data_IF_401640461158
#
_entry.id   IF_401640461158
#
_cell.length_a   1.000
_cell.length_b   1.000
_cell.length_c   1.000
_cell.angle_alpha   90.00
_cell.angle_beta   90.00
_cell.angle_gamma   90.00
#
_symmetry.space_group_name_H-M   'P 1'
#
loop_
_entity.id
_entity.type
_entity.pdbx_description
1 polymer ?
#
# COMPACT_ATOMS: atom_id res chain seq x y z
N UNK A 1 0.99 -6.08 -16.27
CA UNK A 1 0.60 -4.88 -16.24
C UNK A 1 1.61 -3.80 -15.64
N UNK A 2 1.55 -2.57 -16.15
CA UNK A 2 2.63 -1.49 -16.07
C UNK A 2 1.79 -0.94 -14.26
N UNK A 3 2.80 -1.04 -13.02
CA UNK A 3 2.59 -0.10 -12.19
C UNK A 3 2.18 1.41 -12.41
N UNK A 4 1.06 2.17 -12.04
CA UNK A 4 1.56 3.82 -12.06
C UNK A 4 2.44 4.09 -11.73
N UNK A 5 3.30 5.55 -12.36
CA UNK A 5 4.37 6.14 -11.75
C UNK A 5 3.49 7.86 -11.05
N UNK A 6 4.89 8.30 -10.41
CA UNK A 6 4.30 9.30 -9.84
C UNK A 6 3.84 9.09 -8.91
N UNK A 7 3.25 7.86 -8.07
CA UNK A 7 2.24 7.65 -6.79
C UNK A 7 2.87 8.44 -5.44
N UNK A 8 2.29 9.34 -4.73
CA UNK A 8 2.68 9.26 -3.46
C UNK A 8 2.73 8.23 -2.43
N UNK A 9 3.16 8.54 -1.54
CA UNK A 9 3.37 7.68 -0.30
C UNK A 9 1.63 7.69 0.60
N UNK A 10 1.15 9.29 0.09
CA UNK A 10 0.08 9.09 0.97
C UNK A 10 -1.34 8.80 -0.12
N UNK A 11 -1.29 9.39 -0.85
CA UNK A 11 -2.34 8.43 -2.62
C UNK A 11 -2.32 6.75 -2.11
N UNK A 12 -1.26 6.53 -1.78
CA UNK A 12 -0.99 4.84 -1.88
C UNK A 12 -1.79 4.28 -0.48
N UNK A 13 -1.43 5.13 0.32
CA UNK A 13 -2.37 5.09 1.49
C UNK A 13 -3.83 5.20 1.70
N UNK A 14 -4.37 6.19 1.23
CA UNK A 14 -5.72 6.53 0.83
C UNK A 14 -6.37 4.99 0.13
N UNK A 15 -6.03 4.46 -0.89
CA UNK A 15 -6.24 3.90 -1.73
C UNK A 15 -6.30 2.58 -0.73
N UNK A 16 -5.42 1.94 -0.07
CA UNK A 16 -5.12 0.94 0.78
C UNK A 16 -6.38 0.57 1.50
N UNK A 17 -7.27 1.80 2.27
CA UNK A 17 -8.13 1.73 2.38
C UNK A 17 -9.16 1.23 2.39
N UNK A 18 -9.53 0.80 1.09
CA UNK A 18 -10.46 -0.37 0.27
C UNK A 18 -9.96 -1.60 0.68
N UNK A 19 -8.97 -2.07 1.36
CA UNK A 19 -8.86 -3.06 2.36
C UNK A 19 -8.36 -2.83 4.10
N UNK A 20 -8.72 -1.82 4.58
CA UNK A 20 -9.24 -1.57 5.97
C UNK A 20 -7.96 -1.16 6.36
N UNK A 21 -6.81 -0.51 5.46
CA UNK A 21 -5.80 -0.09 5.90
C UNK A 21 -5.44 1.13 6.39
N UNK A 22 -5.26 1.40 7.94
CA UNK A 22 -5.69 2.87 8.92
C UNK A 22 -4.13 3.20 9.12
N UNK A 23 -3.99 4.41 8.57
CA UNK A 23 -2.64 4.85 9.54
C UNK A 23 -2.88 4.58 10.78
N UNK A 24 -2.07 4.47 11.66
CA UNK A 24 -1.87 4.56 13.23
C UNK A 24 -0.72 4.83 13.92
N UNK A 25 0.29 5.04 12.80
CA UNK A 25 1.27 5.93 13.14
C UNK A 25 2.03 6.54 12.42
N UNK A 26 2.73 7.76 12.45
CA UNK A 26 3.73 8.66 11.29
C UNK A 26 5.29 8.43 12.35
N UNK A 27 5.92 8.43 11.91
CA UNK A 27 7.74 8.66 12.40
C UNK A 27 8.14 9.10 11.22
N UNK A 28 8.84 10.39 11.62
CA UNK A 28 9.32 11.15 9.95
C UNK A 28 8.84 11.36 9.13
N UNK A 29 9.17 10.97 7.93
CA UNK A 29 8.87 10.65 6.87
C UNK A 29 8.01 9.18 6.24
N UNK A 30 7.99 8.47 7.06
CA UNK A 30 7.42 7.53 7.33
C UNK A 30 5.97 6.59 8.06
N UNK A 31 5.12 6.48 7.26
CA UNK A 31 3.46 6.32 7.88
C UNK A 31 3.54 4.74 7.84
N UNK A 32 3.36 4.18 8.92
CA UNK A 32 2.66 2.67 9.52
C UNK A 32 0.98 2.64 9.20
N UNK A 33 0.54 1.70 8.55
CA UNK A 33 -0.45 1.24 8.47
C UNK A 33 -0.88 -0.10 9.13
N UNK A 34 -2.03 -0.14 9.61
CA UNK A 34 -2.78 -1.02 10.43
C UNK A 34 -4.34 -1.81 9.31
N UNK A 35 -4.32 -3.46 9.10
CA UNK A 35 -5.65 -3.75 8.97
C UNK A 35 -5.88 -4.96 9.94
N UNK A 36 -6.84 -5.31 9.88
CA UNK A 36 -7.31 -6.35 10.68
C UNK A 36 -8.37 -7.44 10.00
N UNK A 37 -8.16 -6.87 8.49
CA UNK A 37 -8.73 -8.12 7.35
C UNK A 37 -7.17 -9.55 7.11
N UNK A 38 -8.13 -10.31 7.45
CA UNK A 38 -7.13 -11.42 6.93
C UNK A 38 -6.19 -11.72 8.75
N UNK A 39 -6.24 -11.08 9.82
CA UNK A 39 -5.52 -10.82 10.80
C UNK A 39 -5.11 -10.01 10.92
N UNK A 40 -4.20 -9.49 12.04
CA UNK A 40 -3.40 -8.12 12.23
C UNK A 40 -1.72 -8.17 11.20
N UNK A 41 -1.93 -6.81 10.40
CA UNK A 41 -0.78 -7.00 9.53
C UNK A 41 -0.73 -5.09 9.46
N UNK A 42 0.55 -4.98 9.12
CA UNK A 42 1.37 -3.50 8.60
C UNK A 42 1.91 -3.16 7.77
N UNK A 43 1.76 -2.08 7.33
CA UNK A 43 2.77 -1.65 6.22
C UNK A 43 3.16 -0.32 6.49
N UNK A 44 4.12 -0.41 6.03
CA UNK A 44 5.40 0.67 6.16
C UNK A 44 5.59 1.36 4.42
N UNK A 45 5.00 2.88 4.84
CA UNK A 45 5.05 3.57 3.80
C UNK A 45 5.86 4.94 3.44
N UNK A 46 6.75 5.22 2.72
CA UNK A 46 7.25 6.83 2.84
C UNK A 46 6.15 7.86 2.44
N UNK A 47 5.77 8.97 3.41
CA UNK A 47 5.27 9.53 3.03
C UNK A 47 5.99 10.54 2.00
N UNK A 48 6.37 10.13 0.68
CA UNK A 48 7.14 10.99 0.08
C UNK A 48 6.19 11.70 -1.66
N UNK A 49 5.79 12.75 -1.87
CA UNK A 49 5.48 13.15 -3.10
C UNK A 49 5.72 11.99 -3.98
N UNK A 50 6.39 11.00 -4.57
CA UNK A 50 6.56 9.98 -5.43
C UNK A 50 7.56 8.78 -4.86
N UNK A 51 6.69 7.37 -4.95
CA UNK A 51 7.03 6.32 -4.98
C UNK A 51 8.07 6.02 -6.21
N UNK A 52 9.21 5.62 -5.62
CA UNK A 52 9.63 4.61 -6.58
C UNK A 52 9.07 3.40 -6.80
N UNK A 53 8.84 3.19 -8.31
CA UNK A 53 8.04 2.20 -8.61
C UNK A 53 8.58 0.56 -8.14
N UNK A 54 9.91 0.22 -7.63
CA UNK A 54 10.28 -0.53 -6.63
C UNK A 54 9.60 -0.54 -5.41
N UNK A 55 9.76 0.35 -4.62
CA UNK A 55 9.24 0.34 -3.26
C UNK A 55 7.62 0.53 -3.51
N UNK A 56 6.87 1.07 -4.45
CA UNK A 56 6.05 0.74 -4.68
C UNK A 56 5.21 -0.80 -5.17
N UNK A 57 5.99 -1.47 -5.57
CA UNK A 57 5.75 -3.23 -6.16
C UNK A 57 5.94 -3.63 -4.57
N UNK A 58 7.41 -3.30 -4.17
CA UNK A 58 7.15 -4.12 -3.06
C UNK A 58 6.19 -4.37 -1.72
N UNK A 59 5.94 -2.52 -1.39
CA UNK A 59 4.49 -2.51 -0.65
C UNK A 59 3.15 -3.32 -1.33
N UNK A 60 3.03 -3.33 -2.42
CA UNK A 60 2.02 -4.00 -3.50
C UNK A 60 2.41 -5.25 -2.86
N UNK A 61 3.05 -5.65 -3.60
CA UNK A 61 3.15 -7.35 -2.93
C UNK A 61 3.36 -7.84 -2.13
N UNK A 62 3.91 -6.86 -1.01
CA UNK A 62 3.69 -7.63 0.77
C UNK A 62 1.75 -7.61 0.95
N UNK A 63 1.01 -6.56 0.25
CA UNK A 63 0.01 -6.53 0.75
C UNK A 63 -0.42 -7.40 0.33
N UNK A 64 -0.59 -7.75 -0.99
CA UNK A 64 -1.42 -8.98 -1.65
C UNK A 64 -1.16 -10.57 -1.13
N UNK A 65 0.24 -10.32 -0.56
CA UNK A 65 0.71 -11.89 0.27
C UNK A 65 0.15 -11.86 1.59
N UNK A 66 -0.56 -10.79 2.13
CA UNK A 66 -1.14 -10.84 3.47
C UNK A 66 -2.65 -10.98 3.54
N UNK A 67 -2.93 -10.94 2.19
CA UNK A 67 -4.50 -10.67 1.64
C UNK A 67 -5.17 -11.86 1.11
N UNK A 68 -3.59 -12.78 0.39
CA UNK A 68 -3.75 -13.67 0.12
C UNK A 68 -4.57 -13.62 -1.17
N UNK A 69 -3.97 -12.63 -2.20
CA UNK A 69 -4.43 -12.39 -3.72
C UNK A 69 -3.45 -12.32 -4.30
N UNK A 70 -3.82 -12.25 -5.72
CA UNK A 70 -3.24 -12.06 -6.93
C UNK A 70 -2.67 -10.80 -6.83
N UNK A 71 -1.42 -10.18 -7.30
CA UNK A 71 -1.20 -8.69 -6.77
C UNK A 71 -1.62 -7.97 -8.20
N UNK A 72 -1.68 -8.77 -9.44
CA UNK A 72 -2.31 -8.00 -10.43
C UNK A 72 -3.78 -7.34 -10.13
N UNK A 73 -4.39 -8.21 -9.65
CA UNK A 73 -6.05 -8.20 -8.92
C UNK A 73 -5.96 -7.25 -7.96
N UNK A 74 -5.18 -7.35 -7.19
CA UNK A 74 -4.94 -5.90 -6.04
C UNK A 74 -4.64 -4.47 -6.97
N UNK A 75 -3.69 -4.75 -7.84
CA UNK A 75 -3.50 -3.80 -8.69
C UNK A 75 -4.48 -3.05 -9.58
N UNK A 76 -5.41 -3.77 -9.96
CA UNK A 76 -6.78 -3.40 -10.62
C UNK A 76 -8.14 -3.27 -10.00
N UNK A 77 -7.55 -3.47 -8.81
CA UNK A 77 -9.03 -3.07 -7.70
C UNK A 77 -8.89 -1.70 -7.47
N UNK A 78 -7.53 -1.20 -7.43
CA UNK A 78 -6.71 -0.11 -6.41
C UNK A 78 -6.67 0.91 -8.04
N UNK A 79 -7.33 0.87 -8.78
CA UNK A 79 -6.59 1.87 -9.67
C UNK A 79 -7.65 1.72 -11.26
N UNK A 80 -8.26 0.75 -11.16
CA UNK A 80 -9.58 0.43 -12.29
C UNK A 80 -10.94 0.73 -11.93
#
# INVERSE_FOLDING_TARGET
MKLPRDISGIELADLLTRYEYSVTRQTGSHLRLTTQIGGEHHLTIPAHSSLRVGTLSAILNEAAQHLKRDKFDLIRELWG
#
